data_IF_017997350690
#
_entry.id   IF_017997350690
#
_cell.length_a   1.000
_cell.length_b   1.000
_cell.length_c   1.000
_cell.angle_alpha   90.00
_cell.angle_beta   90.00
_cell.angle_gamma   90.00
#
_symmetry.space_group_name_H-M   'P 1'
#
loop_
_entity.id
_entity.type
_entity.pdbx_description
1 polymer ?
#
# COMPACT_ATOMS: atom_id res chain seq x y z
N UNK A 1 9.36 21.07 11.78
CA UNK A 1 9.21 20.04 13.06
C UNK A 1 8.61 18.97 12.23
N UNK A 2 9.17 17.75 12.32
CA UNK A 2 8.96 16.28 12.13
C UNK A 2 7.78 16.17 13.07
N UNK A 3 6.30 15.34 12.39
CA UNK A 3 5.29 15.18 13.21
C UNK A 3 5.60 13.74 14.17
N UNK A 4 5.07 13.60 15.24
CA UNK A 4 5.29 11.97 16.15
C UNK A 4 4.45 11.08 15.41
N UNK A 5 5.32 9.53 15.23
CA UNK A 5 4.60 8.72 15.36
C UNK A 5 3.39 8.37 15.55
N UNK A 6 2.30 8.14 14.40
CA UNK A 6 1.15 7.75 14.41
C UNK A 6 0.36 8.71 14.85
N UNK A 7 0.73 9.87 14.86
CA UNK A 7 -0.12 11.66 14.90
C UNK A 7 -0.95 11.47 13.71
N UNK A 8 -2.36 11.18 13.83
CA UNK A 8 -3.44 11.42 13.19
C UNK A 8 -3.39 12.28 11.83
N UNK A 9 -3.27 12.31 10.60
CA UNK A 9 -3.50 13.28 9.89
C UNK A 9 -1.85 13.42 9.40
N UNK A 10 -1.16 12.77 9.83
CA UNK A 10 0.46 13.20 9.47
C UNK A 10 0.52 12.09 8.90
N UNK A 11 1.53 12.33 7.93
CA UNK A 11 2.26 11.18 7.11
C UNK A 11 3.37 10.36 7.84
N UNK A 12 3.14 9.22 7.86
CA UNK A 12 4.30 8.03 8.57
C UNK A 12 5.40 7.73 7.79
N UNK A 13 4.93 6.57 6.98
CA UNK A 13 5.71 6.22 5.88
C UNK A 13 5.12 6.17 4.56
N UNK A 14 5.56 6.21 3.78
CA UNK A 14 4.70 6.77 2.30
C UNK A 14 5.87 5.59 1.28
N UNK A 15 4.72 4.92 0.62
CA UNK A 15 6.35 4.04 -0.17
C UNK A 15 5.08 4.34 -1.79
N UNK A 16 3.75 3.67 -2.22
CA UNK A 16 3.48 4.57 -3.37
C UNK A 16 2.65 5.61 -3.57
N UNK A 17 3.00 6.09 -4.39
CA UNK A 17 1.98 7.63 -4.94
C UNK A 17 1.74 6.84 -6.50
N UNK A 18 0.55 7.92 -6.95
CA UNK A 18 -0.16 7.96 -8.12
C UNK A 18 -0.89 9.62 -8.29
N UNK A 19 -0.10 10.17 -9.17
CA UNK A 19 -0.86 11.21 -9.98
C UNK A 19 -1.89 11.55 -10.68
N UNK A 20 -3.18 11.50 -10.88
CA UNK A 20 -4.20 11.43 -11.64
C UNK A 20 -4.22 12.94 -12.15
N UNK A 21 -4.95 12.56 -13.80
CA UNK A 21 -5.30 14.00 -14.58
C UNK A 21 -5.81 14.72 -14.45
N UNK A 22 -6.40 14.63 -13.24
CA UNK A 22 -7.16 15.79 -12.58
C UNK A 22 -6.14 16.59 -11.65
N UNK A 23 -4.92 16.37 -11.10
CA UNK A 23 -4.20 17.02 -10.89
C UNK A 23 -4.13 16.90 -9.16
N UNK A 24 -4.49 15.54 -8.93
CA UNK A 24 -4.85 14.63 -7.15
C UNK A 24 -3.53 13.70 -7.11
N UNK A 25 -2.66 13.99 -5.98
CA UNK A 25 -1.95 13.03 -5.66
C UNK A 25 -2.61 12.35 -4.87
N UNK A 26 -2.68 10.80 -4.88
CA UNK A 26 -3.03 9.61 -3.76
C UNK A 26 -1.64 8.81 -3.52
N UNK A 27 -1.71 10.05 -2.42
CA UNK A 27 -0.24 9.21 -1.52
C UNK A 27 -0.66 8.28 -0.35
N UNK A 28 -0.03 7.09 -0.60
CA UNK A 28 -0.13 5.54 0.24
C UNK A 28 0.58 5.75 1.93
N UNK A 29 0.29 5.86 2.28
CA UNK A 29 1.17 5.79 3.68
C UNK A 29 0.85 4.37 3.99
N UNK A 30 1.67 3.60 4.22
CA UNK A 30 1.77 2.36 5.20
C UNK A 30 1.59 2.24 6.41
N UNK A 31 2.04 3.31 7.05
CA UNK A 31 1.70 3.14 8.69
C UNK A 31 2.92 2.90 9.24
N UNK A 32 3.97 1.73 9.13
CA UNK A 32 4.82 1.22 10.16
C UNK A 32 5.73 1.78 9.81
N UNK A 33 6.30 2.61 10.86
CA UNK A 33 8.10 3.20 10.82
C UNK A 33 8.46 2.00 11.79
N UNK A 34 10.10 2.00 11.48
CA UNK A 34 11.18 0.98 11.65
C UNK A 34 10.66 -0.04 12.00
N UNK A 35 10.08 -0.86 11.46
CA UNK A 35 9.14 -2.42 11.22
C UNK A 35 8.39 -2.32 12.48
N UNK A 36 8.10 -1.61 13.50
CA UNK A 36 6.65 -1.45 14.23
C UNK A 36 5.50 -1.87 13.62
N UNK A 37 4.66 -2.22 14.17
CA UNK A 37 3.17 -2.35 14.07
C UNK A 37 2.67 -1.22 13.72
N UNK A 38 1.96 -1.04 12.69
CA UNK A 38 1.36 0.57 12.56
C UNK A 38 0.33 0.64 13.70
N UNK A 39 0.17 1.83 13.63
CA UNK A 39 -0.83 3.11 15.14
C UNK A 39 -1.83 3.10 14.12
N UNK A 40 -3.21 3.45 15.15
CA UNK A 40 -4.33 3.56 14.57
C UNK A 40 -4.92 4.42 13.67
N UNK A 41 -4.85 4.49 12.56
CA UNK A 41 -5.41 5.24 11.63
C UNK A 41 -3.78 5.67 10.70
N UNK A 42 -2.71 4.96 11.11
CA UNK A 42 -1.28 4.93 10.47
C UNK A 42 -1.68 5.03 8.92
N UNK A 43 -2.00 3.53 8.45
CA UNK A 43 -2.60 3.45 7.19
C UNK A 43 -3.65 4.03 6.64
N UNK A 44 -3.09 4.78 5.82
CA UNK A 44 -4.17 5.89 4.90
C UNK A 44 -3.62 6.23 3.60
N UNK A 45 -4.51 6.80 2.66
CA UNK A 45 -4.50 7.07 1.20
C UNK A 45 -4.81 8.53 1.44
N UNK A 46 -4.06 9.97 1.49
CA UNK A 46 -3.78 11.07 1.44
C UNK A 46 -4.22 11.52 0.34
N UNK A 47 -4.85 12.38 -0.17
CA UNK A 47 -5.62 13.32 -1.48
C UNK A 47 -4.87 14.62 -1.55
N UNK A 48 -3.76 14.81 -2.34
CA UNK A 48 -3.09 16.15 -2.14
C UNK A 48 -3.65 16.85 -3.65
N UNK A 49 -3.96 18.32 -3.60
CA UNK A 49 -3.94 18.57 -4.52
C UNK A 49 -2.62 18.98 -4.93
N UNK A 50 -1.82 18.59 -6.31
CA UNK A 50 -0.46 19.02 -7.08
C UNK A 50 -0.04 20.34 -7.35
N UNK A 51 -1.46 21.39 -7.24
CA UNK A 51 -1.06 22.72 -7.65
C UNK A 51 -1.22 23.37 -6.53
N UNK A 52 -1.75 23.06 -5.34
CA UNK A 52 -2.10 24.01 -4.10
C UNK A 52 -1.25 23.34 -2.89
N UNK A 53 -0.57 21.81 -3.00
CA UNK A 53 -0.25 21.82 -2.13
C UNK A 53 -0.82 21.47 -0.87
N UNK A 54 -2.32 21.80 -1.14
CA UNK A 54 -3.56 21.17 0.06
C UNK A 54 -3.78 20.02 0.08
N UNK A 55 -4.18 19.00 1.23
CA UNK A 55 -4.92 17.74 1.44
C UNK A 55 -6.43 18.15 1.17
N UNK A 56 -6.67 17.22 0.23
CA UNK A 56 -8.48 17.85 -0.23
C UNK A 56 -8.71 16.51 1.02
N UNK A 57 -8.31 15.15 1.02
CA UNK A 57 -9.06 14.16 1.56
C UNK A 57 -8.08 13.26 2.26
N UNK A 58 -8.38 12.42 2.92
CA UNK A 58 -7.83 11.32 3.93
C UNK A 58 -8.72 10.01 3.64
N UNK A 59 -8.33 9.27 3.43
CA UNK A 59 -8.93 8.00 3.43
C UNK A 59 -8.00 7.03 4.32
N UNK A 60 -8.70 6.57 5.28
CA UNK A 60 -8.18 5.41 6.29
C UNK A 60 -8.88 4.20 6.75
N UNK A 61 -7.85 3.55 6.59
CA UNK A 61 -7.87 1.59 5.63
C UNK A 61 -9.14 1.46 7.05
N UNK A 62 -9.52 1.60 8.15
CA UNK A 62 -10.30 1.34 9.45
C UNK A 62 -11.77 1.84 8.92
N UNK A 63 -11.77 2.93 8.00
CA UNK A 63 -13.36 3.42 7.42
C UNK A 63 -13.09 3.01 6.25
N UNK A 64 -12.80 2.40 5.49
CA UNK A 64 -12.93 1.64 3.93
C UNK A 64 -13.29 0.31 4.50
N UNK A 65 -12.95 -0.40 5.25
CA UNK A 65 -13.66 -1.56 5.62
C UNK A 65 -12.97 -2.54 6.10
N UNK A 66 -13.61 -3.76 6.66
CA UNK A 66 -12.91 -4.54 7.85
C UNK A 66 -11.71 -5.42 6.79
N UNK A 67 -10.83 -5.35 7.86
CA UNK A 67 -9.66 -6.70 7.63
C UNK A 67 -8.73 -6.22 5.60
N UNK A 68 -8.92 -5.16 5.78
CA UNK A 68 -8.28 -4.53 4.45
C UNK A 68 -6.94 -4.27 4.57
N UNK A 69 -6.48 -3.91 5.37
CA UNK A 69 -4.88 -3.79 5.53
C UNK A 69 -4.57 -4.20 7.45
N UNK A 70 -3.88 -5.40 7.92
CA UNK A 70 -3.63 -5.46 8.67
C UNK A 70 -2.09 -4.84 9.27
N UNK A 71 -2.11 -4.36 10.88
CA UNK A 71 -0.60 -3.44 11.16
C UNK A 71 0.12 -4.15 11.50
N UNK A 72 -0.18 -5.43 11.16
CA UNK A 72 1.38 -6.26 11.25
C UNK A 72 2.30 -7.07 10.43
N UNK A 73 0.90 -7.30 9.55
CA UNK A 73 1.08 -8.56 8.29
C UNK A 73 1.36 -7.13 6.87
N UNK A 74 0.25 -6.40 6.87
CA UNK A 74 0.09 -5.30 5.35
C UNK A 74 1.53 -4.33 5.26
N UNK A 75 2.28 -4.55 4.14
CA UNK A 75 3.30 -3.91 3.79
C UNK A 75 2.52 -3.21 2.33
N UNK A 76 1.69 -2.38 2.70
CA UNK A 76 1.20 -1.57 1.35
C UNK A 76 2.14 -0.96 0.10
N UNK A 77 2.33 -1.69 -0.98
CA UNK A 77 3.68 -0.90 -1.27
C UNK A 77 3.18 0.51 -2.40
N UNK A 78 1.78 -0.47 -3.55
CA UNK A 78 1.94 0.95 -4.76
C UNK A 78 0.60 0.78 -4.59
N UNK A 79 0.40 2.07 -5.55
CA UNK A 79 -1.10 2.14 -5.72
C UNK A 79 -1.40 2.99 -7.32
N UNK A 80 -2.14 2.24 -7.83
CA UNK A 80 -3.15 2.58 -9.51
C UNK A 80 -4.19 3.39 -9.12
N UNK A 81 -4.17 4.63 -10.19
CA UNK A 81 -6.26 5.26 -9.97
C UNK A 81 -6.49 4.46 -11.55
N UNK A 82 -7.62 4.07 -11.35
CA UNK A 82 -8.92 3.97 -12.63
C UNK A 82 -9.29 5.25 -12.63
N UNK A 83 -9.23 5.50 -13.64
CA UNK A 83 -10.37 7.25 -14.42
C UNK A 83 -11.92 6.29 -14.45
N UNK A 84 -11.92 5.22 -15.37
CA UNK A 84 -12.55 4.76 -16.12
C UNK A 84 -14.01 4.31 -15.15
N UNK A 85 -13.67 3.58 -14.19
CA UNK A 85 -14.42 2.88 -13.07
C UNK A 85 -14.14 3.67 -11.60
N UNK A 86 -13.82 4.48 -11.39
CA UNK A 86 -13.57 5.28 -10.44
C UNK A 86 -13.13 4.70 -9.09
N UNK A 87 -12.05 3.64 -9.14
CA UNK A 87 -11.43 2.87 -8.63
C UNK A 87 -9.59 3.14 -8.27
N UNK A 88 -9.14 2.75 -6.34
CA UNK A 88 -8.31 2.49 -6.84
C UNK A 88 -7.45 1.30 -6.24
N UNK A 89 -7.09 1.01 -7.22
CA UNK A 89 -5.98 -0.34 -6.66
C UNK A 89 -4.32 -0.26 -5.99
N UNK A 90 -4.72 -0.80 -5.03
CA UNK A 90 -3.36 -1.52 -4.15
C UNK A 90 -2.99 -2.62 -4.05
N UNK A 91 -1.48 -2.24 -3.92
CA UNK A 91 -1.13 -3.86 -3.64
C UNK A 91 -0.47 -4.23 -2.50
N UNK A 92 -0.65 -5.18 -1.77
CA UNK A 92 -0.23 -5.09 -0.10
C UNK A 92 0.68 -6.40 -0.52
N UNK A 93 1.91 -6.30 -0.19
CA UNK A 93 3.37 -7.25 -0.70
C UNK A 93 3.19 -8.30 1.04
N UNK A 94 2.38 -7.80 1.43
CA UNK A 94 1.97 -8.79 2.92
C UNK A 94 3.78 -8.92 3.73
N UNK A 95 4.22 -8.41 3.92
CA UNK A 95 5.55 -8.60 4.39
C UNK A 95 5.54 -8.17 6.27
N UNK A 96 5.41 -9.14 6.94
CA UNK A 96 5.24 -8.71 8.76
C UNK A 96 6.23 -8.39 9.17
N UNK A 97 5.57 -7.33 10.34
CA UNK A 97 7.03 -6.93 10.92
C UNK A 97 7.54 -8.19 11.92
N UNK A 98 8.95 -7.82 11.98
CA UNK A 98 9.90 -8.90 12.87
C UNK A 98 9.32 -9.92 14.20
N UNK A 99 7.93 -8.52 14.61
CA UNK A 99 7.98 -9.53 16.23
C UNK A 99 6.85 -10.14 16.23
N UNK A 100 6.19 -10.45 15.01
CA UNK A 100 4.70 -10.70 14.77
C UNK A 100 5.13 -12.57 14.59
N UNK A 101 4.20 -13.09 14.47
CA UNK A 101 3.79 -14.68 14.52
C UNK A 101 2.91 -14.85 13.32
N UNK A 102 2.37 -13.66 13.07
CA UNK A 102 1.48 -14.27 11.85
C UNK A 102 1.83 -14.35 10.78
N UNK A 103 0.83 -15.38 9.32
CA UNK A 103 1.71 -15.74 8.35
C UNK A 103 1.63 -14.57 7.38
N UNK A 104 2.54 -14.04 6.23
CA UNK A 104 2.69 -13.51 5.25
C UNK A 104 1.46 -13.61 4.66
N UNK A 105 0.45 -11.97 4.92
CA UNK A 105 -0.59 -12.13 4.14
C UNK A 105 -1.07 -10.86 2.67
N UNK A 106 -0.22 -11.33 1.52
CA UNK A 106 -0.08 -10.78 0.38
C UNK A 106 -1.37 -10.80 -0.48
N UNK A 107 -1.93 -9.41 -1.28
CA UNK A 107 -2.75 -9.34 -1.99
C UNK A 107 -3.37 -7.90 -2.38
N UNK A 108 -4.20 -8.10 -3.29
CA UNK A 108 -4.73 -7.07 -3.83
C UNK A 108 -5.93 -6.13 -3.31
N UNK A 109 -5.88 -5.11 -2.70
CA UNK A 109 -7.31 -4.40 -2.48
C UNK A 109 -8.13 -3.28 -3.29
N UNK A 110 -8.96 -3.08 -3.36
CA UNK A 110 -9.86 -2.23 -4.45
C UNK A 110 -10.70 -1.54 -3.52
N UNK A 111 -10.54 0.13 -3.70
CA UNK A 111 -11.13 0.92 -3.26
C UNK A 111 -12.02 1.41 -3.74
N UNK A 112 -13.65 1.18 -4.19
CA UNK A 112 -14.33 2.44 -4.53
C UNK A 112 -14.19 3.89 -3.51
N UNK A 113 -13.87 4.39 -5.44
CA UNK A 113 -13.92 6.26 -4.27
C UNK A 113 -15.54 6.30 -4.70
N UNK A 114 -16.19 5.85 -5.25
CA UNK A 114 -17.68 6.95 -4.74
C UNK A 114 -18.51 6.19 -3.76
N UNK A 115 -17.82 5.21 -3.45
CA UNK A 115 -18.86 4.59 -1.78
C UNK A 115 -17.76 4.80 -0.73
N UNK A 116 -16.28 5.05 -1.23
CA UNK A 116 -15.16 4.92 -0.25
C UNK A 116 -15.27 3.65 0.43
N UNK A 117 -15.87 2.59 0.19
CA UNK A 117 -15.50 1.17 0.56
C UNK A 117 -14.45 0.92 -0.04
N UNK A 118 -13.48 -0.43 0.45
CA UNK A 118 -12.64 -1.24 0.45
C UNK A 118 -13.21 -2.21 0.32
N UNK A 119 -12.23 -3.39 -0.75
CA UNK A 119 -12.28 -5.43 -0.40
C UNK A 119 -11.15 -5.16 -0.69
N UNK A 120 -10.78 -6.61 -0.26
CA UNK A 120 -8.92 -7.17 -0.52
C UNK A 120 -9.47 -8.27 -1.19
N UNK A 121 -8.42 -8.72 -2.23
CA UNK A 121 -8.59 -10.09 -2.98
C UNK A 121 -7.66 -10.51 -3.32
N UNK A 122 -7.41 -11.47 -3.97
CA UNK A 122 -6.96 -12.46 -4.28
C UNK A 122 -5.39 -13.26 -3.39
N UNK A 123 -5.65 -12.80 -1.72
CA UNK A 123 -5.29 -13.15 -0.62
C UNK A 123 -4.67 -14.32 -0.30
N UNK A 124 -3.44 -14.45 -0.67
CA UNK A 124 -2.41 -15.85 -1.40
C UNK A 124 -2.96 -16.24 -2.34
N UNK A 125 -3.20 -16.21 -3.45
CA UNK A 125 -3.25 -16.54 -4.52
C UNK A 125 -1.98 -16.59 -5.33
N UNK A 126 -1.77 -17.72 -6.32
CA UNK A 126 -0.44 -17.80 -6.56
C UNK A 126 0.56 -16.80 -7.32
N UNK A 127 -0.60 -15.81 -8.07
CA UNK A 127 -0.34 -14.77 -8.79
C UNK A 127 -0.25 -13.47 -7.76
N UNK A 128 -0.39 -13.43 -6.63
CA UNK A 128 0.28 -12.77 -5.59
C UNK A 128 1.05 -12.66 -4.35
N UNK A 129 1.40 -14.25 -3.77
CA UNK A 129 1.58 -14.53 -2.71
C UNK A 129 3.50 -14.44 -3.38
N UNK A 130 3.79 -14.64 -2.36
CA UNK A 130 5.87 -14.51 -2.20
C UNK A 130 5.93 -15.80 -2.88
N UNK A 131 7.20 -15.56 -3.41
CA UNK A 131 7.53 -16.89 -3.72
C UNK A 131 9.44 -16.53 -3.42
N UNK A 132 10.05 -17.97 -3.35
CA UNK A 132 11.33 -17.65 -3.13
C UNK A 132 12.48 -16.83 -4.47
N UNK A 133 12.57 -15.55 -4.02
CA UNK A 133 13.39 -14.71 -4.85
C UNK A 133 14.63 -14.12 -5.02
N UNK A 134 16.01 -15.00 -5.24
CA UNK A 134 17.30 -14.37 -5.09
C UNK A 134 17.40 -13.29 -5.71
N UNK A 135 17.55 -12.09 -5.50
CA UNK A 135 17.48 -10.82 -6.50
C UNK A 135 19.48 -11.01 -6.00
N UNK A 136 20.14 -10.64 -7.03
CA UNK A 136 21.49 -9.90 -7.32
C UNK A 136 21.78 -9.02 -8.19
N UNK A 137 22.37 -7.98 -7.22
CA UNK A 137 22.67 -6.15 -7.75
C UNK A 137 24.16 -6.30 -7.77
N UNK A 138 24.39 -5.95 -9.13
CA UNK A 138 25.91 -5.73 -9.48
C UNK A 138 26.63 -7.27 -8.98
N UNK A 139 26.05 -8.39 -9.15
CA UNK A 139 26.65 -9.73 -9.25
C UNK A 139 26.43 -10.25 -7.33
N UNK A 140 25.83 -9.23 -6.38
CA UNK A 140 25.85 -8.90 -4.85
C UNK A 140 24.48 -9.29 -4.68
N UNK A 141 24.24 -10.44 -3.89
CA UNK A 141 23.02 -10.65 -3.14
C UNK A 141 22.52 -9.12 -2.59
N UNK A 142 21.12 -9.75 -2.95
CA UNK A 142 19.94 -8.54 -1.86
C UNK A 142 20.09 -8.82 -0.60
N UNK A 143 19.85 -10.32 -0.49
CA UNK A 143 19.36 -10.74 0.99
C UNK A 143 20.93 -12.06 0.89
N UNK A 144 21.66 -11.97 1.86
CA UNK A 144 23.11 -12.87 2.38
C UNK A 144 22.08 -14.89 2.79
N UNK A 145 21.44 -14.72 3.54
CA UNK A 145 20.68 -15.53 4.56
C UNK A 145 19.73 -16.24 4.22
N UNK A 146 18.86 -15.48 3.66
CA UNK A 146 17.73 -16.07 2.90
C UNK A 146 16.56 -15.45 1.58
N UNK A 147 15.91 -16.21 0.75
CA UNK A 147 15.18 -15.87 0.01
C UNK A 147 14.65 -14.90 0.02
N UNK A 148 14.29 -13.02 -0.44
CA UNK A 148 13.79 -12.23 -0.54
C UNK A 148 11.95 -12.81 -0.48
N UNK A 149 11.13 -12.64 0.39
CA UNK A 149 9.83 -13.38 0.83
C UNK A 149 8.52 -11.80 0.25
N UNK A 150 8.66 -11.67 -0.61
CA UNK A 150 7.78 -10.04 -1.10
C UNK A 150 6.97 -10.66 -2.56
N UNK A 151 5.08 -10.33 -1.93
CA UNK A 151 4.38 -10.55 -2.36
C UNK A 151 4.00 -9.66 -4.10
N UNK A 152 2.32 -9.83 -3.75
CA UNK A 152 2.48 -8.63 -5.29
C UNK A 152 2.96 -7.18 -4.78
N UNK A 153 3.55 -6.53 -5.59
CA UNK A 153 4.79 -5.35 -5.14
C UNK A 153 4.24 -4.14 -5.82
N UNK A 154 4.71 -4.01 -7.32
CA UNK A 154 3.97 -2.98 -8.21
C UNK A 154 2.96 -3.27 -8.63
N UNK A 155 2.26 -2.05 -8.90
CA UNK A 155 0.80 -2.10 -9.89
C UNK A 155 1.26 -1.25 -10.61
N UNK A 156 0.43 -1.53 -12.08
CA UNK A 156 0.11 -0.50 -13.17
C UNK A 156 -1.04 -0.63 -14.37
N UNK A 157 -1.62 0.03 -14.66
CA UNK A 157 -3.05 -0.02 -15.18
C UNK A 157 -2.50 -0.12 -17.01
N UNK A 158 -3.54 -0.73 -17.57
CA UNK A 158 -2.50 -0.43 -19.00
C UNK A 158 -3.80 0.93 -19.89
N UNK A 159 -2.59 2.02 -20.13
CA UNK A 159 -3.76 3.58 -21.26
C UNK A 159 -5.12 3.33 -21.33
N UNK A 160 -5.12 1.88 -21.69
CA UNK A 160 -6.19 1.59 -22.69
C UNK A 160 -7.75 1.20 -21.51
N UNK A 161 -7.16 1.25 -20.24
CA UNK A 161 -7.53 0.61 -19.40
C UNK A 161 -8.44 -0.82 -19.33
N UNK A 162 -8.06 -1.46 -20.55
CA UNK A 162 -8.59 -3.27 -20.96
C UNK A 162 -8.00 -4.30 -20.13
N UNK A 163 -7.18 -3.64 -19.29
CA UNK A 163 -6.14 -4.89 -19.06
C UNK A 163 -5.33 -4.61 -17.57
#
# INVERSE_FOLDING_TARGET
CLKKVGARGALQSVLGFEIDPCGRMWVLDQGKVVNEKAQPFAMKIMVVNVVTAQVLETLYFEQLGHNLANPYTSFLNDVAYDPINNYLYITDSGIPIPSTTLPPNPGLIAVDLSTKKGKRFLTSALSTNATDMYLKINGVNVTEAAPMKTGADGIALTADAKF
#
